data_IF_010877595954
#
_entry.id   IF_010877595954
#
_cell.length_a   1.000
_cell.length_b   1.000
_cell.length_c   1.000
_cell.angle_alpha   90.00
_cell.angle_beta   90.00
_cell.angle_gamma   90.00
#
_symmetry.space_group_name_H-M   'P 1'
#
loop_
_entity.id
_entity.type
_entity.pdbx_description
1 polymer ?
#
# COMPACT_ATOMS: atom_id res chain seq x y z
N UNK A 1 17.57 20.97 18.35
CA UNK A 1 17.61 21.30 16.96
C UNK A 1 17.57 19.97 15.64
N UNK A 2 16.37 20.05 14.74
CA UNK A 2 16.12 19.04 13.68
C UNK A 2 16.83 19.28 12.80
N UNK A 3 17.04 17.41 12.63
CA UNK A 3 18.24 17.32 11.84
C UNK A 3 18.17 17.81 10.29
N UNK A 4 19.16 18.39 9.69
CA UNK A 4 19.16 18.95 8.04
C UNK A 4 18.40 17.65 7.37
N UNK A 5 18.21 18.08 6.10
CA UNK A 5 17.54 17.05 5.10
C UNK A 5 18.92 15.96 4.26
N UNK A 6 20.21 16.90 4.44
CA UNK A 6 21.43 16.26 4.33
C UNK A 6 21.67 15.14 5.25
N UNK A 7 21.77 15.76 6.71
CA UNK A 7 22.10 14.73 7.36
C UNK A 7 21.32 12.99 7.21
N UNK A 8 20.20 13.20 6.81
CA UNK A 8 18.81 12.56 7.15
C UNK A 8 19.20 11.51 5.73
N UNK A 9 19.63 12.34 4.42
CA UNK A 9 19.79 11.37 3.00
C UNK A 9 21.53 10.84 3.77
N UNK A 10 22.03 10.99 4.46
CA UNK A 10 23.53 10.15 4.33
C UNK A 10 23.21 8.71 5.66
N UNK A 11 22.41 9.15 6.00
CA UNK A 11 22.09 8.19 7.32
C UNK A 11 20.84 7.11 6.70
N UNK A 12 20.06 7.69 5.97
CA UNK A 12 19.54 6.52 4.69
C UNK A 12 20.64 5.71 3.94
N UNK A 13 21.44 6.25 3.36
CA UNK A 13 22.20 5.64 2.44
C UNK A 13 23.11 4.93 3.24
N UNK A 14 23.15 4.79 4.34
CA UNK A 14 23.75 3.48 5.53
C UNK A 14 23.27 2.78 5.65
N UNK A 15 21.92 3.17 6.29
CA UNK A 15 21.26 2.55 6.91
C UNK A 15 20.50 1.51 5.94
N UNK A 16 19.58 2.06 4.73
CA UNK A 16 19.05 1.24 3.92
C UNK A 16 19.19 -0.20 3.40
N UNK A 17 20.69 -0.26 3.05
CA UNK A 17 21.28 -1.85 2.97
C UNK A 17 21.05 -2.93 4.01
N UNK A 18 20.90 -2.25 5.30
CA UNK A 18 21.18 -2.96 6.57
C UNK A 18 19.46 -2.94 6.87
N UNK A 19 18.53 -2.90 6.33
CA UNK A 19 16.94 -2.96 6.29
C UNK A 19 16.60 -4.26 6.63
N UNK A 20 16.89 -5.09 6.24
CA UNK A 20 16.46 -6.29 5.95
C UNK A 20 17.32 -7.39 7.33
N UNK A 21 17.66 -7.07 7.58
CA UNK A 21 18.91 -7.43 9.40
C UNK A 21 18.18 -6.18 10.49
N UNK A 22 18.02 -5.29 10.28
CA UNK A 22 17.37 -4.08 11.23
C UNK A 22 16.14 -4.33 11.42
N UNK A 23 15.41 -4.93 10.68
CA UNK A 23 13.68 -4.84 10.75
C UNK A 23 13.23 -6.10 11.97
N UNK A 24 13.95 -6.90 11.76
CA UNK A 24 13.34 -7.98 13.03
C UNK A 24 14.08 -7.81 14.09
N UNK A 25 15.21 -7.15 14.32
CA UNK A 25 15.92 -6.92 15.54
C UNK A 25 15.77 -5.51 16.22
N UNK A 26 15.55 -4.74 15.43
CA UNK A 26 15.36 -2.59 16.13
C UNK A 26 14.28 -2.37 15.00
N UNK A 27 13.13 -3.28 14.75
CA UNK A 27 12.08 -2.12 14.15
C UNK A 27 11.84 -0.53 14.53
N UNK A 28 12.36 -0.71 15.79
CA UNK A 28 11.92 1.03 15.88
C UNK A 28 12.96 2.26 15.31
N UNK A 29 14.24 1.60 14.92
CA UNK A 29 15.14 2.31 14.44
C UNK A 29 14.83 2.43 12.86
N UNK A 30 14.53 1.58 12.23
CA UNK A 30 13.43 1.22 11.03
C UNK A 30 12.60 2.99 10.92
N UNK A 31 11.47 2.61 11.92
CA UNK A 31 10.18 3.46 11.89
C UNK A 31 11.12 4.75 12.32
N UNK A 32 11.81 5.06 12.78
CA UNK A 32 12.81 6.58 12.90
C UNK A 32 13.51 6.80 11.24
N UNK A 33 13.73 6.36 10.67
CA UNK A 33 14.22 6.20 9.42
C UNK A 33 13.11 6.55 8.77
N UNK A 34 11.65 6.01 8.45
CA UNK A 34 10.83 6.38 7.93
C UNK A 34 9.80 7.48 7.98
N UNK A 35 9.92 7.73 9.19
CA UNK A 35 9.61 9.05 10.28
C UNK A 35 10.36 10.20 9.13
N UNK A 36 11.51 10.00 10.01
CA UNK A 36 12.72 11.25 8.87
C UNK A 36 12.26 11.38 7.79
N UNK A 37 12.29 10.33 6.91
CA UNK A 37 12.14 10.27 5.11
C UNK A 37 10.49 11.24 5.09
N UNK A 38 9.85 10.86 5.85
CA UNK A 38 8.64 11.68 5.59
C UNK A 38 8.50 13.19 6.25
N UNK A 39 8.88 13.14 7.61
CA UNK A 39 9.37 14.68 7.82
C UNK A 39 10.15 15.61 7.07
N UNK A 40 11.03 15.00 6.49
CA UNK A 40 11.96 15.68 5.64
C UNK A 40 11.56 15.85 4.17
N UNK A 41 10.92 14.90 3.84
CA UNK A 41 10.01 15.04 2.13
C UNK A 41 11.09 14.07 1.63
N UNK A 42 12.79 13.34 1.95
CA UNK A 42 14.07 12.87 0.99
C UNK A 42 13.91 11.62 1.30
N UNK A 43 13.80 11.03 0.46
CA UNK A 43 14.21 9.59 -0.09
C UNK A 43 13.07 8.45 0.22
N UNK A 44 11.93 8.72 0.29
CA UNK A 44 10.56 8.19 0.86
C UNK A 44 10.66 6.95 -0.33
N UNK A 45 10.65 7.19 -1.63
CA UNK A 45 11.03 5.89 -2.60
C UNK A 45 11.45 4.88 -2.35
N UNK A 46 12.93 5.46 -2.13
CA UNK A 46 14.06 4.44 -1.51
C UNK A 46 13.72 3.64 -0.33
N UNK A 47 13.40 4.46 0.85
CA UNK A 47 13.04 3.73 1.61
C UNK A 47 11.65 2.64 1.85
N UNK A 48 10.94 2.81 0.86
CA UNK A 48 9.46 2.25 0.76
C UNK A 48 10.05 1.14 -0.20
N UNK A 49 11.02 1.21 -1.03
CA UNK A 49 11.79 -0.31 -2.06
C UNK A 49 12.71 -0.94 -1.31
N UNK A 50 13.05 -0.34 -0.29
CA UNK A 50 13.99 -1.13 0.73
C UNK A 50 13.20 -2.04 1.49
N UNK A 51 12.16 -1.36 2.33
CA UNK A 51 11.66 -2.09 3.23
C UNK A 51 10.73 -3.21 2.39
N UNK A 52 10.25 -2.62 1.30
CA UNK A 52 9.66 -3.78 0.20
C UNK A 52 10.52 -5.26 0.23
N UNK A 53 11.86 -4.58 -0.40
CA UNK A 53 12.75 -6.29 -0.36
C UNK A 53 13.02 -6.75 1.18
N UNK A 54 12.83 -5.79 1.94
CA UNK A 54 13.09 -6.46 3.39
C UNK A 54 12.14 -7.11 4.12
N UNK A 55 10.95 -6.81 3.75
CA UNK A 55 9.48 -7.63 3.87
C UNK A 55 9.63 -8.54 2.82
N UNK A 56 10.27 -9.04 1.63
CA UNK A 56 9.95 -9.99 1.12
C UNK A 56 8.79 -9.82 -0.08
N UNK A 57 8.53 -8.22 -0.33
CA UNK A 57 7.78 -7.86 -1.22
C UNK A 57 8.31 -8.05 -2.58
N UNK A 58 8.16 -8.67 -3.43
CA UNK A 58 8.78 -9.17 -4.65
C UNK A 58 8.69 -7.26 -5.51
N UNK A 59 9.70 -6.39 -5.96
CA UNK A 59 9.50 -5.35 -6.20
C UNK A 59 8.94 -5.97 -7.95
N UNK A 60 7.35 -5.40 -8.12
CA UNK A 60 6.67 -5.30 -9.15
C UNK A 60 7.56 -4.35 -10.45
N UNK A 61 8.16 -5.03 -11.04
CA UNK A 61 8.60 -4.49 -12.30
C UNK A 61 7.21 -4.27 -13.27
N UNK A 62 7.01 -2.71 -12.81
CA UNK A 62 5.84 -1.75 -13.70
C UNK A 62 6.53 -2.23 -15.58
N UNK A 63 5.89 -2.78 -15.87
CA UNK A 63 6.31 -2.97 -17.52
C UNK A 63 6.38 -1.76 -18.07
N UNK A 64 7.87 -1.33 -18.12
CA UNK A 64 8.04 -0.02 -18.71
C UNK A 64 7.41 -0.32 -20.14
N UNK A 65 6.43 0.22 -20.66
CA UNK A 65 6.12 0.59 -22.07
C UNK A 65 6.85 1.29 -22.62
N UNK A 66 8.35 0.84 -23.35
CA UNK A 66 8.91 1.33 -24.28
C UNK A 66 8.27 1.05 -25.60
N UNK A 67 7.50 2.07 -25.70
CA UNK A 67 6.68 2.88 -27.16
C UNK A 67 8.02 2.84 -27.70
N UNK A 68 8.95 1.86 -28.39
CA UNK A 68 9.57 2.87 -29.60
C UNK A 68 8.38 2.18 -30.88
N UNK A 69 7.91 3.31 -31.54
CA UNK A 69 7.34 3.09 -32.60
C UNK A 69 8.39 3.23 -34.03
N UNK A 70 8.23 2.04 -34.87
CA UNK A 70 8.40 2.26 -36.02
C UNK A 70 8.92 0.65 -36.58
N UNK A 71 8.19 0.46 -37.72
CA UNK A 71 7.11 0.79 -38.70
C UNK A 71 7.36 -0.07 -40.11
N UNK A 72 6.05 0.17 -40.40
CA UNK A 72 5.61 -1.01 -41.50
C UNK A 72 5.79 -2.21 -41.96
N UNK A 73 4.76 -3.09 -42.71
CA UNK A 73 4.87 -4.11 -43.75
C UNK A 73 3.57 -5.07 -43.70
N UNK A 74 2.80 -4.73 -44.58
CA UNK A 74 1.63 -5.44 -44.88
C UNK A 74 2.69 -6.29 -45.42
N UNK A 75 1.90 -7.62 -45.55
CA UNK A 75 1.58 -8.44 -46.44
C UNK A 75 0.38 -9.51 -45.82
N UNK A 76 -0.52 -9.33 -46.40
CA UNK A 76 -2.04 -10.66 -46.43
C UNK A 76 -0.79 -11.76 -46.77
N UNK A 77 -1.03 -13.12 -45.77
CA UNK A 77 -1.73 -14.65 -46.56
C UNK A 77 -1.86 -15.40 -45.33
N UNK A 78 -3.45 -15.55 -45.45
CA UNK A 78 -4.41 -16.92 -45.13
C UNK A 78 -3.69 -17.90 -44.29
N UNK A 79 -4.71 -18.25 -43.41
CA UNK A 79 -4.68 -19.49 -42.96
C UNK A 79 -4.34 -20.66 -42.43
N UNK A 80 -3.84 -20.95 -41.04
CA UNK A 80 -4.11 -22.31 -40.49
C UNK A 80 -4.01 -22.09 -39.28
N UNK A 81 -5.66 -22.11 -38.49
CA UNK A 81 -5.88 -22.76 -37.27
C UNK A 81 -5.16 -23.94 -37.39
N UNK A 82 -3.86 -23.73 -36.09
CA UNK A 82 -3.92 -24.89 -34.83
C UNK A 82 -3.86 -24.36 -33.82
N UNK A 83 -4.86 -24.71 -33.03
CA UNK A 83 -5.04 -23.89 -31.67
C UNK A 83 -4.01 -24.60 -30.74
N UNK A 84 -2.72 -24.02 -30.74
CA UNK A 84 -2.77 -23.62 -29.74
C UNK A 84 -3.37 -23.38 -28.47
N UNK A 85 -3.73 -24.20 -27.77
CA UNK A 85 -4.16 -23.38 -26.22
C UNK A 85 -2.34 -22.64 -26.04
N UNK A 86 -2.79 -21.48 -26.14
CA UNK A 86 -1.35 -20.35 -25.63
C UNK A 86 -2.13 -20.59 -24.33
N UNK A 87 -1.66 -21.84 -22.99
CA UNK A 87 -1.93 -21.41 -21.89
C UNK A 87 -1.45 -19.84 -21.32
N UNK A 88 -2.20 -19.11 -21.11
CA UNK A 88 -1.73 -17.78 -20.60
C UNK A 88 -0.56 -18.45 -19.93
N UNK A 89 0.64 -17.03 -19.94
CA UNK A 89 1.89 -17.30 -18.91
C UNK A 89 1.46 -16.97 -17.68
N UNK A 90 2.07 -18.13 -16.49
CA UNK A 90 1.09 -17.47 -15.53
C UNK A 90 1.73 -16.29 -15.07
N UNK A 91 0.38 -15.98 -14.68
CA UNK A 91 0.06 -14.66 -14.42
C UNK A 91 0.80 -14.95 -12.91
N UNK A 92 1.78 -14.42 -12.67
CA UNK A 92 1.98 -14.36 -10.36
C UNK A 92 0.89 -13.51 -10.45
N UNK A 93 0.01 -14.15 -10.09
CA UNK A 93 -1.41 -13.11 -9.39
C UNK A 93 -0.29 -12.61 -8.14
N UNK A 94 0.21 -11.03 -8.80
CA UNK A 94 0.58 -10.12 -7.92
C UNK A 94 -0.66 -9.96 -6.71
N UNK A 95 -0.27 -10.68 -5.75
CA UNK A 95 -1.20 -10.58 -4.54
C UNK A 95 -1.32 -8.65 -4.12
N UNK A 96 -1.96 -8.29 -4.64
CA UNK A 96 -1.93 -6.75 -4.76
C UNK A 96 -1.69 -6.23 -3.61
N UNK A 97 -2.23 -7.24 -2.49
CA UNK A 97 -2.47 -6.21 -0.78
C UNK A 97 -0.93 -6.89 -0.18
N UNK A 98 -0.02 -7.98 -0.96
CA UNK A 98 1.12 -8.34 -0.17
C UNK A 98 2.07 -7.08 0.33
N UNK A 99 2.89 -6.39 -0.20
CA UNK A 99 3.27 -5.23 0.14
C UNK A 99 2.79 -5.13 1.86
N UNK A 100 1.17 -4.36 1.08
CA UNK A 100 0.83 -3.89 3.00
C UNK A 100 0.86 -4.53 3.80
N UNK A 101 0.14 -5.77 3.52
CA UNK A 101 0.08 -6.82 4.46
C UNK A 101 1.44 -7.30 5.34
N UNK A 102 2.22 -7.33 4.38
CA UNK A 102 3.29 -7.61 5.11
C UNK A 102 4.53 -6.37 5.84
N UNK A 103 3.98 -4.92 5.51
CA UNK A 103 4.08 -4.20 6.82
C UNK A 103 3.43 -3.94 7.98
N UNK A 104 2.45 -3.85 7.50
CA UNK A 104 1.35 -3.81 8.41
C UNK A 104 1.78 -5.20 9.63
N UNK A 105 2.37 -6.25 8.94
CA UNK A 105 2.55 -7.65 10.07
C UNK A 105 3.55 -6.81 10.73
N UNK A 106 4.65 -6.16 10.42
CA UNK A 106 5.74 -6.05 11.13
C UNK A 106 5.75 -5.42 12.75
N UNK A 107 5.93 -6.34 13.58
CA UNK A 107 5.97 -6.91 14.85
C UNK A 107 4.76 -7.05 15.52
N UNK A 108 3.45 -7.89 14.20
CA UNK A 108 2.51 -8.79 14.98
C UNK A 108 2.94 -9.56 15.97
N UNK A 109 1.95 -10.01 16.70
CA UNK A 109 2.05 -11.31 17.59
C UNK A 109 1.50 -12.31 17.03
N UNK A 110 1.27 -12.46 16.10
CA UNK A 110 -0.23 -13.36 15.59
C UNK A 110 0.37 -13.22 14.65
N UNK A 111 0.34 -14.60 13.26
CA UNK A 111 0.69 -14.81 11.78
C UNK A 111 -1.22 -14.44 11.61
N UNK A 112 -1.22 -13.47 10.69
CA UNK A 112 -2.94 -13.27 10.07
C UNK A 112 -2.99 -14.35 9.55
N UNK A 113 -4.70 -14.52 9.60
CA UNK A 113 -5.24 -15.37 8.36
C UNK A 113 -6.00 -15.00 7.12
N UNK A 114 -5.95 -15.18 6.25
CA UNK A 114 -6.42 -14.77 4.95
C UNK A 114 -6.97 -13.58 5.29
N UNK A 115 -8.20 -14.07 5.76
CA UNK A 115 -9.79 -12.65 5.97
C UNK A 115 -9.27 -11.70 7.37
N UNK A 116 -8.29 -12.36 7.97
CA UNK A 116 -7.80 -10.96 9.14
C UNK A 116 -6.34 -10.79 9.09
N UNK A 117 -5.99 -9.66 8.48
CA UNK A 117 -4.70 -9.47 8.45
C UNK A 117 -3.74 -9.01 9.43
N UNK A 118 -2.41 -9.76 9.94
CA UNK A 118 -1.69 -9.79 11.22
C UNK A 118 -1.52 -8.02 11.39
N UNK A 119 -2.00 -7.58 12.34
CA UNK A 119 -1.39 -5.58 12.39
C UNK A 119 -0.49 -5.36 13.42
N UNK A 120 1.08 -5.14 13.34
CA UNK A 120 1.79 -5.13 14.79
C UNK A 120 1.47 -3.07 14.53
N UNK A 121 1.55 -2.84 15.86
CA UNK A 121 1.79 -1.55 16.20
C UNK A 121 2.84 -0.97 15.03
N UNK A 122 4.08 -1.32 15.01
CA UNK A 122 5.10 -1.26 14.66
C UNK A 122 4.77 -0.79 12.94
N UNK A 123 4.34 -1.96 12.63
CA UNK A 123 4.07 -1.82 11.01
C UNK A 123 2.97 -0.84 10.53
N UNK A 124 1.64 -0.84 11.51
CA UNK A 124 0.99 0.42 11.42
C UNK A 124 1.80 1.76 11.63
N UNK A 125 2.58 2.18 12.30
CA UNK A 125 3.18 3.20 12.53
C UNK A 125 3.89 3.75 11.01
N UNK A 126 4.49 2.66 10.51
CA UNK A 126 5.39 2.83 9.34
C UNK A 126 4.16 2.63 8.27
N UNK A 127 3.34 2.73 7.89
CA UNK A 127 2.51 2.78 7.26
C UNK A 127 2.03 3.98 7.36
N UNK A 128 1.42 4.37 8.04
CA UNK A 128 1.01 5.95 8.41
C UNK A 128 2.31 6.92 7.98
N UNK A 129 3.46 6.73 8.23
CA UNK A 129 4.87 8.02 8.10
C UNK A 129 4.86 7.58 6.89
N UNK A 130 4.66 6.06 6.01
CA UNK A 130 4.99 6.19 4.51
C UNK A 130 3.83 7.00 4.32
N UNK A 131 2.85 6.77 4.62
CA UNK A 131 1.69 7.57 3.43
C UNK A 131 1.58 8.93 3.87
N UNK A 132 2.24 9.85 4.62
CA UNK A 132 2.08 11.01 4.70
C UNK A 132 3.44 11.57 3.84
N UNK A 133 4.43 10.42 3.34
CA UNK A 133 5.05 11.40 1.73
C UNK A 133 4.03 11.89 0.83
N UNK A 134 4.62 12.23 -0.42
CA UNK A 134 4.21 13.04 -1.84
C UNK A 134 3.68 11.27 -2.17
N UNK A 135 2.45 11.88 -3.09
CA UNK A 135 1.99 10.38 -3.79
C UNK A 135 2.62 9.69 -4.18
N UNK A 136 3.65 10.65 -4.96
CA UNK A 136 4.63 9.92 -6.30
C UNK A 136 5.74 8.78 -5.42
N UNK A 137 6.00 8.71 -3.99
CA UNK A 137 6.78 8.12 -3.68
C UNK A 137 5.73 6.79 -3.15
N UNK A 138 4.35 6.87 -2.98
CA UNK A 138 3.54 5.97 -1.71
C UNK A 138 2.53 5.45 -2.73
N UNK A 139 2.20 5.86 -3.95
CA UNK A 139 0.97 5.08 -5.00
C UNK A 139 1.21 3.62 -5.07
N UNK A 140 2.51 3.11 -4.85
CA UNK A 140 2.48 1.69 -4.87
C UNK A 140 2.31 1.28 -3.66
N UNK A 141 2.29 1.84 -2.37
CA UNK A 141 1.87 1.60 -1.12
C UNK A 141 0.22 1.30 -1.04
N UNK A 142 -0.02 2.59 -1.25
CA UNK A 142 -1.46 2.57 -1.51
C UNK A 142 -2.79 2.01 -1.88
N UNK A 143 -2.25 1.95 -3.54
CA UNK A 143 -2.26 0.92 -4.69
C UNK A 143 -2.53 -0.39 -4.03
N UNK A 144 -1.35 -0.87 -2.92
CA UNK A 144 -1.14 -2.41 -2.64
C UNK A 144 -2.64 -2.53 -1.47
N UNK A 145 -2.67 -1.18 -0.58
CA UNK A 145 -3.81 -1.43 0.48
C UNK A 145 -4.98 -1.50 -0.24
N UNK A 146 -5.20 -0.86 -1.71
CA UNK A 146 -6.98 -1.00 -2.41
C UNK A 146 -6.84 -2.67 -2.70
N UNK A 147 -5.45 -3.22 -3.38
CA UNK A 147 -5.66 -4.47 -3.34
C UNK A 147 -6.13 -5.21 -2.45
N UNK A 148 -6.21 -5.24 -1.25
CA UNK A 148 -7.07 -6.20 -0.57
C UNK A 148 -8.24 -6.71 -0.35
N UNK A 149 -8.44 -7.88 -0.04
CA UNK A 149 -9.81 -8.38 -0.14
C UNK A 149 -10.87 -7.22 0.46
N UNK A 150 -11.85 -6.86 0.10
CA UNK A 150 -12.81 -5.96 1.12
C UNK A 150 -13.18 -6.57 2.64
N UNK A 151 -13.24 -7.89 2.89
CA UNK A 151 -13.07 -8.76 3.81
C UNK A 151 -11.88 -8.38 4.85
N UNK A 152 -10.76 -8.34 4.09
CA UNK A 152 -9.47 -7.68 5.07
C UNK A 152 -9.58 -6.67 5.48
N UNK A 153 -10.08 -5.34 4.36
CA UNK A 153 -9.60 -4.02 4.70
C UNK A 153 -10.97 -3.78 5.91
N UNK A 154 -12.30 -4.51 6.29
CA UNK A 154 -13.01 -4.43 6.79
C UNK A 154 -12.59 -5.07 8.43
N UNK A 155 -11.76 -6.36 8.16
CA UNK A 155 -10.99 -6.40 9.08
C UNK A 155 -10.03 -5.31 10.01
N UNK A 156 -9.45 -4.69 9.02
CA UNK A 156 -8.46 -3.81 9.50
C UNK A 156 -8.99 -2.76 9.80
N UNK A 157 -9.73 -2.08 9.53
CA UNK A 157 -10.94 -1.03 9.99
C UNK A 157 -11.23 -0.92 11.36
N UNK A 158 -11.56 -2.44 11.38
CA UNK A 158 -12.37 -2.86 13.10
C UNK A 158 -10.71 -2.83 13.99
N UNK A 159 -9.78 -3.26 13.42
CA UNK A 159 -8.47 -3.60 14.26
C UNK A 159 -7.86 -2.12 14.84
N UNK A 160 -7.60 -1.69 15.74
CA UNK A 160 -7.11 -0.37 16.44
C UNK A 160 -5.66 0.27 15.90
N UNK A 161 -5.33 -1.17 15.18
CA UNK A 161 -3.63 -0.17 14.79
C UNK A 161 -4.05 -0.18 12.68
N UNK A 162 -4.81 -1.12 12.49
CA UNK A 162 -5.46 -1.48 11.07
C UNK A 162 -5.92 0.00 10.94
N UNK A 163 -7.04 0.78 11.99
CA UNK A 163 -7.65 1.43 11.51
C UNK A 163 -7.02 2.88 11.51
N UNK A 164 -5.86 3.14 11.93
CA UNK A 164 -5.13 4.27 11.93
C UNK A 164 -4.20 4.39 10.59
N UNK A 165 -3.88 3.19 10.23
CA UNK A 165 -3.57 3.28 8.98
C UNK A 165 -4.61 3.67 7.93
N UNK A 166 -5.79 2.76 7.68
CA UNK A 166 -6.75 3.17 7.12
C UNK A 166 -7.43 4.70 6.86
N UNK A 167 -7.17 5.38 8.02
CA UNK A 167 -7.32 6.75 7.86
C UNK A 167 -6.50 7.27 7.31
N UNK A 168 -5.10 7.52 7.39
CA UNK A 168 -4.54 7.81 6.70
C UNK A 168 -4.44 7.76 5.03
N UNK A 169 -5.04 6.55 4.64
CA UNK A 169 -4.54 5.82 3.53
C UNK A 169 -6.21 6.82 2.50
N UNK A 170 -7.19 7.02 3.37
CA UNK A 170 -7.92 7.57 3.17
C UNK A 170 -7.97 9.21 3.04
N UNK A 171 -7.40 9.73 3.70
CA UNK A 171 -6.70 10.98 3.85
C UNK A 171 -5.15 11.57 3.34
N UNK A 172 -4.87 10.27 2.45
CA UNK A 172 -3.97 10.62 1.27
C UNK A 172 -4.32 11.08 0.32
N UNK A 173 -3.70 12.80 -0.18
CA UNK A 173 -4.58 13.20 -1.29
C UNK A 173 -4.89 12.92 -2.67
N UNK A 174 -5.25 11.75 -2.71
CA UNK A 174 -5.44 10.90 -3.98
C UNK A 174 -6.20 12.03 -5.42
N UNK A 175 -5.21 12.37 -6.38
CA UNK A 175 -5.70 13.07 -7.54
C UNK A 175 -6.31 11.98 -8.18
N UNK A 176 -5.34 10.62 -8.33
CA UNK A 176 -5.98 9.53 -9.24
C UNK A 176 -6.85 9.08 -8.82
N UNK A 177 -7.63 8.70 -8.06
CA UNK A 177 -9.09 8.10 -7.37
C UNK A 177 -8.24 6.69 -7.51
N UNK A 178 -6.93 6.35 -6.89
CA UNK A 178 -6.72 5.16 -5.90
C UNK A 178 -7.20 4.63 -5.09
N UNK A 179 -7.94 5.49 -4.56
CA UNK A 179 -8.54 5.33 -2.89
C UNK A 179 -9.75 4.80 -3.04
N UNK A 180 -10.34 4.79 -4.28
CA UNK A 180 -11.79 4.69 -4.77
C UNK A 180 -12.13 3.28 -4.20
N UNK A 181 -11.44 1.92 -4.47
CA UNK A 181 -11.28 1.16 -4.29
C UNK A 181 -11.91 0.55 -2.61
N UNK A 182 -11.18 1.43 -1.74
CA UNK A 182 -11.02 1.40 -0.37
C UNK A 182 -12.43 2.36 0.11
N UNK A 183 -12.67 3.28 -0.41
CA UNK A 183 -13.84 4.37 0.24
C UNK A 183 -15.40 3.30 -0.20
N UNK A 184 -15.34 2.06 -1.34
CA UNK A 184 -16.47 1.48 -2.24
C UNK A 184 -16.24 0.16 -0.85
N UNK A 185 -15.27 -0.37 -0.38
CA UNK A 185 -15.30 -1.51 0.58
C UNK A 185 -15.99 -0.76 2.05
N UNK A 186 -15.67 0.24 2.65
CA UNK A 186 -15.86 0.89 3.66
C UNK A 186 -17.48 1.05 3.76
N UNK A 187 -17.61 1.56 2.68
CA UNK A 187 -19.12 2.13 2.36
C UNK A 187 -20.42 1.03 2.53
N UNK A 188 -19.34 -0.24 1.47
CA UNK A 188 -20.87 -0.98 1.77
C UNK A 188 -20.12 -2.31 3.22
N UNK A 189 -19.73 -1.81 4.14
CA UNK A 189 -19.32 -2.19 5.28
C UNK A 189 -19.51 -1.15 6.72
N UNK A 190 -20.27 -0.21 6.25
CA UNK A 190 -20.52 1.04 6.93
C UNK A 190 -21.47 0.79 8.46
N UNK A 191 -22.60 -0.25 8.27
CA UNK A 191 -23.02 -0.63 9.28
C UNK A 191 -22.47 -1.99 10.31
N UNK A 192 -21.87 -2.86 9.55
CA UNK A 192 -20.80 -3.15 10.64
C UNK A 192 -19.52 -2.79 11.00
N UNK A 193 -19.15 -1.43 10.75
CA UNK A 193 -18.14 -1.00 11.05
C UNK A 193 -18.78 0.00 12.11
N UNK A 194 -20.10 0.82 11.76
CA UNK A 194 -20.65 1.54 13.22
C UNK A 194 -20.79 1.28 14.32
N UNK A 195 -20.87 -0.17 14.87
CA UNK A 195 -20.84 -0.81 16.03
C UNK A 195 -19.21 -0.92 16.86
N UNK A 196 -18.03 -0.66 16.14
CA UNK A 196 -17.36 -0.84 16.44
C UNK A 196 -16.32 1.02 17.05
N UNK A 197 -15.36 0.57 18.35
CA UNK A 197 -15.12 1.97 18.91
C UNK A 197 -14.15 2.58 17.53
N UNK A 198 -13.06 1.77 17.25
CA UNK A 198 -11.98 2.17 16.29
C UNK A 198 -12.13 2.82 15.12
N UNK A 199 -13.44 1.73 14.71
CA UNK A 199 -14.07 2.04 12.99
C UNK A 199 -14.68 3.38 12.98
N UNK A 200 -14.95 4.51 13.83
CA UNK A 200 -15.71 5.63 13.48
C UNK A 200 -14.90 6.53 13.31
N UNK A 201 -13.38 6.42 13.43
CA UNK A 201 -12.86 7.20 13.04
C UNK A 201 -12.24 7.17 11.36
N UNK A 202 -12.45 5.76 10.55
CA UNK A 202 -12.48 5.58 9.62
C UNK A 202 -13.68 5.96 8.91
N UNK A 203 -15.30 5.64 9.24
CA UNK A 203 -15.68 5.63 8.91
C UNK A 203 -16.51 7.45 8.83
N UNK A 204 -15.64 8.25 9.23
CA UNK A 204 -16.02 9.45 9.62
C UNK A 204 -14.54 9.95 8.15
N UNK A 205 -13.42 9.29 8.05
CA UNK A 205 -11.90 9.95 7.11
C UNK A 205 -12.83 9.40 5.96
N UNK A 206 -13.57 8.31 5.67
CA UNK A 206 -14.51 7.50 4.31
C UNK A 206 -15.67 8.81 4.60
N UNK A 207 -16.00 9.34 5.10
CA UNK A 207 -17.21 10.51 4.83
C UNK A 207 -16.75 11.53 4.31
N UNK A 208 -15.51 12.10 4.78
CA UNK A 208 -14.68 13.14 4.46
C UNK A 208 -13.98 13.21 3.27
N UNK A 209 -13.65 12.16 2.71
CA UNK A 209 -12.83 11.46 1.46
C UNK A 209 -13.98 11.49 0.20
N UNK A 210 -15.23 10.95 0.60
CA UNK A 210 -16.03 10.58 -0.14
C UNK A 210 -17.21 11.51 -1.13
N UNK A 211 -16.88 11.11 -2.30
CA UNK A 211 -18.02 12.03 -3.43
C UNK A 211 -19.56 12.00 -2.65
N UNK A 212 -20.20 13.20 -3.09
CA UNK A 212 -21.69 13.78 -2.11
C UNK A 212 -22.63 12.03 -2.76
N UNK A 213 -22.23 11.61 -4.03
CA UNK A 213 -23.37 10.34 -3.67
C UNK A 213 -22.79 9.35 -3.16
N UNK A 214 -21.77 8.76 -2.64
CA UNK A 214 -20.92 7.85 -1.56
C UNK A 214 -21.61 8.11 -0.48
N UNK A 215 -21.76 9.64 0.06
CA UNK A 215 -21.90 10.00 1.20
C UNK A 215 -22.94 9.43 1.96
N UNK A 216 -23.77 9.74 0.49
CA UNK A 216 -25.54 8.68 0.95
C UNK A 216 -25.25 7.31 1.62
N UNK A 217 -24.76 6.37 0.64
CA UNK A 217 -24.55 5.28 1.54
C UNK A 217 -24.06 5.40 2.41
N UNK A 218 -23.29 5.88 3.07
CA UNK A 218 -22.51 5.55 4.23
C UNK A 218 -23.50 6.28 5.32
N UNK A 219 -24.68 6.36 5.27
CA UNK A 219 -25.32 7.03 5.92
C UNK A 219 -26.78 6.19 6.00
N UNK A 220 -26.56 5.01 5.01
CA UNK A 220 -27.92 4.30 5.11
C UNK A 220 -27.63 3.17 6.30
#
# INVERSE_FOLDING_TARGET
MAPSAVAVGRVQAELLPQLKQLLPSRSGVVLQLVQASAAHGVGGGAVLDALAQAVGATPSQEPTQKGEGEREGERKVKRKLTAHKQQPPPQQRFDGGELARRILGVGARSVGTADEPAVGVMGSRMVQALLGLPLAETGRLLRSLCSMQPTELLALARDSLGSRALEVAMAARDTEGIALPLLDAVCTGAGKLARSRSSTYVLQAAFEAAAVEQKGTLLE
#
